data_IF_101354435960
#
_entry.id   IF_101354435960
#
_cell.length_a   1.000
_cell.length_b   1.000
_cell.length_c   1.000
_cell.angle_alpha   90.00
_cell.angle_beta   90.00
_cell.angle_gamma   90.00
#
_symmetry.space_group_name_H-M   'P 1'
#
loop_
_entity.id
_entity.type
_entity.pdbx_description
1 polymer ?
#
# COMPACT_ATOMS: atom_id res chain seq x y z
N UNK A 1 -15.63 -13.43 24.15
CA UNK A 1 -15.74 -12.98 23.62
C UNK A 1 -15.58 -12.22 22.66
N UNK A 2 -15.68 -12.86 23.09
CA UNK A 2 -15.43 -12.25 22.46
C UNK A 2 -15.86 -12.22 21.10
N UNK A 3 -15.85 -12.19 21.67
CA UNK A 3 -15.72 -12.10 20.90
C UNK A 3 -15.62 -11.96 20.19
N UNK A 4 -15.71 -11.92 20.23
CA UNK A 4 -15.64 -11.25 18.85
C UNK A 4 -16.09 -11.43 18.37
N UNK A 5 -16.49 -11.77 18.63
CA UNK A 5 -16.62 -11.55 17.38
C UNK A 5 -17.12 -11.21 17.01
N UNK A 6 -17.27 -11.23 17.21
CA UNK A 6 -17.63 -10.54 16.78
C UNK A 6 -17.70 -9.95 15.77
N UNK A 7 -17.60 -9.93 15.94
CA UNK A 7 -17.51 -9.43 15.12
C UNK A 7 -17.44 -8.69 14.33
N UNK A 8 -18.17 -9.20 14.08
CA UNK A 8 -17.92 -8.66 12.56
C UNK A 8 -16.88 -7.69 12.45
N UNK A 9 -16.54 -6.91 12.96
CA UNK A 9 -15.84 -6.31 13.10
C UNK A 9 -14.67 -6.43 13.11
N UNK A 10 -13.98 -7.79 12.81
CA UNK A 10 -12.90 -7.95 12.81
C UNK A 10 -11.77 -7.66 11.72
N UNK A 11 -12.08 -7.09 10.81
CA UNK A 11 -11.17 -6.14 9.80
C UNK A 11 -10.36 -5.45 10.08
N UNK A 12 -9.11 -5.18 9.20
CA UNK A 12 -8.41 -4.21 9.40
C UNK A 12 -8.65 -3.25 8.74
N UNK A 13 -8.19 -1.75 8.85
CA UNK A 13 -8.22 -0.74 7.58
C UNK A 13 -6.87 -0.35 7.87
N UNK A 14 -5.91 -0.24 7.18
CA UNK A 14 -5.07 -0.24 6.21
C UNK A 14 -4.63 1.54 5.43
N UNK A 15 -4.65 2.78 5.81
CA UNK A 15 -4.44 3.64 5.87
C UNK A 15 -3.13 3.50 4.97
N UNK A 16 -2.62 3.70 3.67
CA UNK A 16 -1.24 3.76 2.90
C UNK A 16 -0.83 5.31 1.84
N UNK A 17 0.68 5.48 2.39
CA UNK A 17 1.13 6.26 1.85
C UNK A 17 2.60 6.60 1.35
N UNK A 18 2.97 7.02 0.43
CA UNK A 18 4.26 7.54 0.07
C UNK A 18 4.91 8.52 -0.18
N UNK A 19 6.20 8.81 -0.43
CA UNK A 19 6.76 10.52 -0.59
C UNK A 19 7.94 10.49 -0.88
N UNK A 20 8.60 11.34 -1.55
CA UNK A 20 9.80 11.03 -1.96
C UNK A 20 10.40 12.82 -2.17
N UNK A 21 11.42 12.79 -1.39
CA UNK A 21 11.66 14.09 -1.64
C UNK A 21 12.83 14.31 -2.89
N UNK A 22 12.53 15.05 -3.65
CA UNK A 22 13.27 15.05 -5.25
C UNK A 22 12.54 13.72 -5.74
N UNK A 23 12.49 13.11 -7.06
CA UNK A 23 12.00 12.32 -7.91
C UNK A 23 12.77 11.65 -8.83
N UNK A 24 13.82 10.78 -8.83
CA UNK A 24 14.24 10.17 -7.91
C UNK A 24 14.92 11.06 -6.56
N UNK A 25 15.06 10.32 -5.57
CA UNK A 25 15.59 11.03 -4.50
C UNK A 25 15.51 10.02 -2.71
N UNK A 26 15.55 10.74 -1.96
CA UNK A 26 15.08 9.85 -0.48
C UNK A 26 13.49 9.94 -0.44
N UNK A 27 12.87 8.47 -0.23
CA UNK A 27 11.70 8.48 -0.15
C UNK A 27 11.14 7.73 1.05
N UNK A 28 9.90 7.56 2.05
CA UNK A 28 9.68 7.03 2.72
C UNK A 28 7.85 6.70 2.32
N UNK A 29 7.35 5.77 3.26
CA UNK A 29 6.28 4.80 2.97
C UNK A 29 6.02 4.86 4.33
N UNK A 30 4.41 5.01 4.63
CA UNK A 30 3.52 4.92 5.88
C UNK A 30 2.64 4.36 5.59
N UNK A 31 2.01 3.61 6.86
CA UNK A 31 0.93 2.99 7.28
C UNK A 31 0.16 2.93 8.66
N UNK A 32 -0.91 3.41 8.66
CA UNK A 32 -1.38 3.20 9.76
C UNK A 32 -2.42 1.90 9.82
N UNK A 33 -2.16 1.12 10.64
CA UNK A 33 -2.96 0.31 10.72
C UNK A 33 -4.64 -0.03 11.89
N UNK A 34 -5.39 -0.06 11.20
CA UNK A 34 -6.47 0.03 12.75
C UNK A 34 -7.06 -1.18 12.56
N UNK A 35 -7.42 -1.54 14.11
CA UNK A 35 -8.52 -2.75 14.09
C UNK A 35 -9.33 -2.68 15.68
N UNK A 36 -10.22 -2.31 15.30
CA UNK A 36 -11.48 -2.41 16.41
C UNK A 36 -10.62 -0.28 16.83
N UNK A 37 -10.40 -0.63 18.32
CA UNK A 37 -9.88 0.65 18.83
C UNK A 37 -8.21 0.48 19.24
N UNK A 38 -7.79 -0.40 18.47
CA UNK A 38 -6.61 -0.82 18.37
C UNK A 38 -5.59 0.12 17.23
N UNK A 39 -4.42 0.79 17.00
CA UNK A 39 -4.18 0.94 15.95
C UNK A 39 -2.07 0.85 15.85
N UNK A 40 -1.71 0.65 14.95
CA UNK A 40 -0.60 0.35 14.67
C UNK A 40 0.31 1.32 13.77
N UNK A 41 1.42 2.00 14.11
CA UNK A 41 2.04 2.82 12.65
C UNK A 41 3.42 2.34 12.63
N UNK A 42 3.42 2.21 10.97
CA UNK A 42 4.13 1.76 10.48
C UNK A 42 5.31 3.09 9.81
N UNK A 43 6.64 2.98 9.43
CA UNK A 43 7.15 3.48 8.48
C UNK A 43 8.46 3.33 8.11
N UNK A 44 8.86 3.58 7.25
CA UNK A 44 10.65 3.68 6.79
C UNK A 44 10.47 4.26 5.41
N UNK A 45 11.91 3.78 4.91
CA UNK A 45 12.84 4.86 3.91
C UNK A 45 13.55 3.57 3.18
N UNK A 46 13.79 4.69 1.67
CA UNK A 46 14.54 4.22 0.66
C UNK A 46 14.98 5.38 -0.08
N UNK A 47 16.53 5.04 -0.35
CA UNK A 47 17.66 6.08 -0.89
C UNK A 47 18.36 5.66 -1.85
N UNK A 48 18.55 5.47 -3.35
CA UNK A 48 17.52 6.47 -3.76
C UNK A 48 16.18 5.68 -4.10
N UNK A 49 15.11 6.19 -4.59
CA UNK A 49 13.66 6.08 -4.85
C UNK A 49 12.98 6.51 -5.80
N UNK A 50 11.58 6.39 -5.73
CA UNK A 50 10.94 7.46 -6.63
C UNK A 50 9.77 7.37 -5.58
N UNK A 51 8.21 8.53 -5.80
CA UNK A 51 7.22 8.39 -5.45
C UNK A 51 6.10 7.20 -5.08
N UNK A 52 6.35 6.79 -6.83
CA UNK A 52 5.63 5.42 -6.98
C UNK A 52 6.38 4.50 -6.34
N UNK A 53 7.50 4.19 -6.00
CA UNK A 53 7.93 3.17 -5.32
C UNK A 53 7.44 3.15 -3.83
N UNK A 54 7.51 3.95 -3.45
CA UNK A 54 7.21 4.06 -2.15
C UNK A 54 5.38 4.33 -1.93
N UNK A 55 4.97 4.24 -2.76
CA UNK A 55 3.22 4.20 -2.81
C UNK A 55 3.31 2.16 -2.75
N UNK A 56 3.66 1.62 -3.60
CA UNK A 56 3.57 -0.09 -3.94
C UNK A 56 4.24 -0.25 -2.31
N UNK A 57 5.47 0.12 -1.87
CA UNK A 57 5.94 -0.18 -0.51
C UNK A 57 5.01 0.00 0.33
N UNK A 58 4.39 1.19 0.69
CA UNK A 58 3.44 0.92 1.96
C UNK A 58 2.27 0.02 1.81
N UNK A 59 1.90 -0.12 0.46
CA UNK A 59 0.68 -1.64 0.20
C UNK A 59 1.18 -2.49 0.83
N UNK A 60 2.91 -3.02 0.73
CA UNK A 60 3.08 -4.31 0.87
C UNK A 60 3.48 -4.38 2.12
N UNK A 61 3.98 -3.25 2.89
CA UNK A 61 4.24 -3.39 4.06
C UNK A 61 2.84 -3.45 4.93
N UNK A 62 2.20 -3.34 4.26
CA UNK A 62 0.97 -3.11 5.11
C UNK A 62 0.06 -4.52 5.24
N UNK A 63 0.00 -5.07 4.13
CA UNK A 63 0.02 -6.51 3.86
C UNK A 63 0.77 -7.53 4.33
N UNK A 64 2.56 -7.08 4.72
CA UNK A 64 3.74 -8.24 5.40
C UNK A 64 3.14 -8.27 6.39
N UNK A 65 2.39 -7.11 7.45
CA UNK A 65 2.39 -7.26 8.79
C UNK A 65 1.23 -8.02 9.16
N UNK A 66 0.19 -7.93 8.47
CA UNK A 66 -0.76 -9.19 8.74
C UNK A 66 -0.14 -10.55 9.08
N UNK A 67 -0.37 -11.32 10.22
CA UNK A 67 -0.04 -12.30 10.91
C UNK A 67 -1.15 -13.98 10.63
N UNK A 68 -1.99 -13.39 9.95
CA UNK A 68 -3.26 -14.41 9.71
C UNK A 68 -4.30 -13.37 8.50
N UNK A 69 -4.95 -14.72 7.84
CA UNK A 69 -5.67 -14.00 7.11
C UNK A 69 -7.18 -13.52 7.82
N UNK A 70 -7.46 -11.75 7.61
CA UNK A 70 -8.31 -11.24 7.96
C UNK A 70 -8.93 -10.27 6.68
N UNK A 71 -10.18 -9.73 7.02
CA UNK A 71 -10.88 -9.03 6.17
C UNK A 71 -9.94 -7.32 6.37
N UNK A 72 -9.29 -7.22 5.03
CA UNK A 72 -8.26 -5.91 5.10
C UNK A 72 -9.12 -5.10 3.80
N UNK A 73 -9.09 -3.74 4.53
CA UNK A 73 -9.65 -2.81 3.57
C UNK A 73 -8.25 -1.34 3.22
N UNK A 74 -7.71 -1.68 2.29
CA UNK A 74 -6.86 -0.69 1.65
C UNK A 74 -6.94 0.96 1.58
N UNK A 75 -6.65 2.12 1.99
CA UNK A 75 -7.04 3.34 1.74
C UNK A 75 -6.05 4.04 1.29
N UNK A 76 -6.10 4.38 0.43
CA UNK A 76 -4.84 5.17 -0.68
C UNK A 76 -5.57 6.11 -1.56
N UNK A 77 -4.74 7.26 -1.64
CA UNK A 77 -4.94 8.44 -2.61
C UNK A 77 -4.06 8.21 -4.00
N UNK A 78 -3.32 6.98 -4.35
CA UNK A 78 -2.40 6.83 -5.29
C UNK A 78 -2.94 6.22 -6.48
N UNK A 79 -3.28 7.09 -7.16
CA UNK A 79 -3.59 7.03 -8.91
C UNK A 79 -3.12 5.63 -9.40
N UNK A 80 -1.26 5.90 -8.97
CA UNK A 80 -0.57 4.84 -9.87
C UNK A 80 -0.70 3.62 -9.20
N UNK A 81 -0.95 3.17 -8.16
CA UNK A 81 -1.62 1.92 -7.70
C UNK A 81 -2.90 1.39 -7.73
N UNK A 82 -3.34 2.44 -8.14
CA UNK A 82 -5.02 2.39 -8.25
C UNK A 82 -4.90 1.25 -9.74
N UNK A 83 -4.55 2.10 -10.90
CA UNK A 83 -4.21 1.49 -12.14
C UNK A 83 -3.64 0.34 -12.34
N UNK A 84 -2.42 0.08 -11.74
CA UNK A 84 -1.37 -0.71 -11.96
C UNK A 84 -2.73 -1.78 -11.44
N UNK A 85 -3.22 -2.30 -9.94
CA UNK A 85 -4.11 -2.95 -9.56
C UNK A 85 -5.23 -3.42 -10.16
N UNK A 86 -6.10 -2.40 -10.93
CA UNK A 86 -7.41 -2.59 -11.70
C UNK A 86 -6.91 -2.70 -13.03
N UNK A 87 -6.07 -2.28 -13.91
CA UNK A 87 -5.99 -2.46 -15.16
C UNK A 87 -4.31 -3.16 -15.72
N UNK A 88 -3.14 -3.05 -14.90
CA UNK A 88 -1.85 -3.50 -15.47
C UNK A 88 -1.38 -4.87 -14.77
N UNK A 89 -1.85 -4.96 -13.97
CA UNK A 89 -1.39 -6.52 -13.23
C UNK A 89 -2.05 -7.37 -14.29
N UNK A 90 -3.63 -7.55 -14.81
CA UNK A 90 -3.97 -8.56 -15.09
C UNK A 90 -2.86 -8.79 -16.48
N UNK A 91 -2.62 -7.73 -17.25
CA UNK A 91 -2.15 -7.89 -18.79
C UNK A 91 -0.73 -7.98 -18.35
N UNK A 92 0.00 -7.71 -17.33
CA UNK A 92 1.32 -8.08 -16.53
C UNK A 92 1.55 -9.44 -16.72
N UNK A 93 0.45 -10.44 -16.09
CA UNK A 93 1.02 -11.70 -15.78
C UNK A 93 0.30 -12.12 -17.17
N UNK A 94 -0.48 -12.09 -17.77
CA UNK A 94 -0.72 -12.84 -19.12
C UNK A 94 0.38 -12.11 -20.30
N UNK A 95 0.96 -11.69 -20.23
CA UNK A 95 2.58 -10.76 -20.94
C UNK A 95 3.46 -11.46 -20.57
N UNK A 96 3.81 -12.13 -19.23
CA UNK A 96 5.25 -13.01 -18.67
C UNK A 96 5.79 -11.38 -18.09
N UNK A 97 4.93 -10.28 -17.40
CA UNK A 97 5.32 -9.62 -16.88
C UNK A 97 6.39 -8.81 -17.98
N UNK A 98 5.88 -8.50 -19.62
CA UNK A 98 6.52 -7.40 -19.98
C UNK A 98 5.72 -6.32 -20.67
N UNK A 99 6.13 -5.00 -20.99
CA UNK A 99 4.71 -4.09 -21.46
C UNK A 99 4.40 -3.87 -22.45
N UNK A 100 3.48 -3.85 -23.33
CA UNK A 100 2.89 -3.74 -24.60
C UNK A 100 4.57 -3.69 -26.03
N UNK A 101 5.37 -2.70 -25.11
CA UNK A 101 6.49 -2.59 -26.74
C UNK A 101 7.27 -4.04 -25.77
N UNK A 102 7.56 -4.43 -25.35
CA UNK A 102 8.25 -5.97 -25.18
C UNK A 102 9.50 -5.03 -23.70
N UNK A 103 9.25 -4.33 -22.99
CA UNK A 103 10.18 -3.90 -22.28
C UNK A 103 9.97 -4.51 -20.85
N UNK A 104 10.62 -4.51 -20.10
CA UNK A 104 10.37 -5.16 -18.46
C UNK A 104 9.75 -4.24 -18.14
N UNK A 105 8.47 -4.74 -17.10
CA UNK A 105 7.52 -3.65 -16.05
C UNK A 105 8.43 -2.97 -15.32
N UNK A 106 8.28 -1.52 -15.12
CA UNK A 106 8.93 -0.80 -14.29
C UNK A 106 8.42 -1.26 -12.43
N UNK A 107 9.36 -1.39 -11.72
CA UNK A 107 8.85 -2.09 -10.35
C UNK A 107 8.70 -3.03 -10.39
N UNK A 108 9.21 -3.84 -11.50
CA UNK A 108 7.91 -5.54 -11.23
C UNK A 108 8.77 -6.02 -10.36
N UNK A 109 9.59 -5.64 -9.59
CA UNK A 109 10.13 -6.06 -8.37
C UNK A 109 8.39 -6.56 -6.87
N UNK A 110 8.11 -5.01 -7.20
CA UNK A 110 7.41 -4.37 -6.09
C UNK A 110 5.75 -5.04 -6.57
N UNK A 111 5.83 -5.14 -7.60
CA UNK A 111 4.38 -5.48 -8.24
C UNK A 111 3.97 -6.74 -7.91
N UNK A 112 5.51 -7.62 -8.04
CA UNK A 112 5.59 -9.27 -8.33
C UNK A 112 5.05 -9.53 -6.47
N UNK A 113 5.50 -8.51 -6.10
CA UNK A 113 5.32 -8.88 -4.35
C UNK A 113 3.81 -8.52 -4.24
N UNK A 114 3.01 -7.80 -4.73
CA UNK A 114 1.85 -7.04 -4.67
C UNK A 114 0.87 -8.09 -4.96
N UNK A 115 1.13 -8.95 -6.05
CA UNK A 115 0.19 -9.18 -6.50
C UNK A 115 0.26 -11.03 -5.48
N UNK A 116 1.15 -11.09 -5.07
CA UNK A 116 1.29 -12.70 -4.24
C UNK A 116 0.17 -12.41 -2.89
N UNK A 117 0.27 -10.61 -2.45
CA UNK A 117 0.19 -10.27 -1.34
C UNK A 117 -1.69 -10.47 -1.38
N UNK A 118 -1.89 -9.54 -2.65
CA UNK A 118 -3.13 -9.58 -3.24
C UNK A 118 -3.94 -10.67 -3.51
N UNK A 119 -3.53 -11.71 -3.73
CA UNK A 119 -4.00 -13.54 -4.30
C UNK A 119 -4.57 -13.62 -2.58
N UNK A 120 -3.26 -13.64 -1.82
CA UNK A 120 -3.44 -14.49 -0.42
C UNK A 120 -4.35 -13.90 0.40
N UNK A 121 -4.39 -12.34 0.34
CA UNK A 121 -5.29 -11.57 1.06
C UNK A 121 -6.60 -11.24 0.97
N UNK A 122 -6.39 -10.88 -0.87
CA UNK A 122 -7.87 -10.31 -1.15
C UNK A 122 -8.42 -9.35 -0.70
N UNK A 123 -7.47 -8.31 -0.52
CA UNK A 123 -8.09 -6.95 0.37
C UNK A 123 -9.34 -6.41 -0.65
N UNK A 124 -10.19 -5.38 -0.03
CA UNK A 124 -10.82 -4.24 -0.81
C UNK A 124 -9.67 -3.64 -0.56
N UNK A 125 -10.42 -2.38 -1.54
CA UNK A 125 -9.46 -0.82 -1.75
C UNK A 125 -10.50 0.11 -1.84
N UNK A 126 -10.13 1.24 -0.78
CA UNK A 126 -10.86 2.48 -0.75
C UNK A 126 -9.85 3.51 -1.74
N UNK A 127 -10.41 4.12 -2.79
CA UNK A 127 -9.61 5.05 -3.55
C UNK A 127 -10.57 6.31 -2.86
N UNK A 128 -9.52 7.41 -2.21
CA UNK A 128 -9.74 8.65 -1.67
C UNK A 128 -8.69 9.79 -2.28
N UNK A 129 -9.31 10.97 -2.22
CA UNK A 129 -8.58 11.92 -2.88
C UNK A 129 -7.43 12.09 -2.11
N UNK A 130 -6.30 13.05 -2.09
CA UNK A 130 -5.50 13.37 -1.91
C UNK A 130 -5.79 15.01 -0.41
N UNK A 131 -5.07 14.85 0.01
CA UNK A 131 -5.04 16.25 0.89
C UNK A 131 -7.16 16.65 1.32
N UNK A 132 -7.83 15.40 1.14
CA UNK A 132 -9.25 16.00 1.27
C UNK A 132 -9.52 16.37 2.53
N UNK A 133 -8.63 16.06 3.43
CA UNK A 133 -9.07 16.42 5.10
C UNK A 133 -9.82 14.76 5.37
N UNK A 134 -9.42 13.47 5.06
CA UNK A 134 -9.30 12.28 5.94
C UNK A 134 -8.16 12.07 6.48
N UNK A 135 -8.15 11.97 8.23
CA UNK A 135 -7.78 11.80 8.98
C UNK A 135 -6.17 10.49 9.22
N UNK A 136 -7.24 9.39 8.52
CA UNK A 136 -6.13 8.01 8.30
C UNK A 136 -5.22 8.89 7.50
N UNK A 137 -5.50 8.74 6.20
CA UNK A 137 -5.21 9.20 4.86
C UNK A 137 -4.00 10.36 5.19
N UNK A 138 -4.46 11.25 5.95
CA UNK A 138 -3.27 12.37 6.64
C UNK A 138 -2.09 11.85 7.37
N UNK A 139 -2.44 11.04 8.18
CA UNK A 139 -1.51 10.25 9.12
C UNK A 139 -0.37 9.25 8.44
N UNK A 140 -0.52 8.87 7.20
CA UNK A 140 -0.33 7.87 6.62
C UNK A 140 0.85 8.66 5.52
N UNK A 141 0.14 10.05 5.24
CA UNK A 141 1.51 10.92 4.51
C UNK A 141 2.23 11.79 5.70
N UNK A 142 1.91 12.02 6.51
CA UNK A 142 2.70 11.99 7.53
C UNK A 142 3.88 11.12 7.96
N UNK A 143 3.25 9.81 8.36
CA UNK A 143 4.26 8.81 8.49
C UNK A 143 5.44 8.40 7.35
N UNK A 144 4.67 8.84 5.95
CA UNK A 144 6.05 8.71 4.79
C UNK A 144 7.13 9.58 4.91
N UNK A 145 6.74 10.76 5.30
CA UNK A 145 7.24 11.75 5.40
C UNK A 145 8.25 11.60 6.70
N UNK A 146 7.95 10.85 7.39
CA UNK A 146 8.84 10.34 8.64
C UNK A 146 9.76 9.71 8.01
N UNK A 147 9.75 8.81 7.35
CA UNK A 147 10.41 7.69 6.31
C UNK A 147 11.50 8.26 5.75
N UNK A 148 11.19 9.57 4.94
CA UNK A 148 12.10 10.08 4.11
C UNK A 148 13.59 10.18 5.20
N UNK A 149 13.33 10.11 6.53
CA UNK A 149 14.07 10.75 6.63
C UNK A 149 14.82 9.60 7.83
N UNK A 150 14.29 8.27 7.94
CA UNK A 150 14.52 7.21 8.64
C UNK A 150 15.49 6.54 8.29
#
# INVERSE_FOLDING_TARGET
MVRFSIMSDTGVIAYIDGACSGNPGPGGWGVLLQFGDTSKELWGGEDPTTNNRMELMAAIKALETLTRKVPVLLVTDSTYLKNGVQLWLPKWKANGWRTSAKKAVKNRDLWQRIDALVTLYQPSWKWVKGHSGDPGNERADTLARKGISA
#
